data_IF_216876216003
#
_entry.id   IF_216876216003
#
_cell.length_a   1.000
_cell.length_b   1.000
_cell.length_c   1.000
_cell.angle_alpha   90.00
_cell.angle_beta   90.00
_cell.angle_gamma   90.00
#
_symmetry.space_group_name_H-M   'P 1'
#
loop_
_entity.id
_entity.type
_entity.pdbx_description
1 polymer ?
#
# COMPACT_ATOMS: atom_id res chain seq x y z
N UNK A 1 3.29 -15.81 -10.71
CA UNK A 1 3.85 -15.41 -10.04
C UNK A 1 2.83 -15.41 -8.57
N UNK A 2 1.31 -15.77 -8.70
CA UNK A 2 0.52 -16.08 -8.25
C UNK A 2 0.75 -17.54 -7.24
N UNK A 3 1.31 -18.84 -7.73
CA UNK A 3 2.17 -19.70 -7.01
C UNK A 3 2.98 -19.33 -6.21
N UNK A 4 4.10 -18.40 -6.65
CA UNK A 4 5.11 -18.31 -5.31
C UNK A 4 4.30 -17.53 -4.38
N UNK A 5 2.73 -16.89 -4.51
CA UNK A 5 2.77 -15.66 -3.52
C UNK A 5 2.13 -17.11 -2.64
N UNK A 6 1.45 -17.83 -2.86
CA UNK A 6 1.24 -18.94 -1.97
C UNK A 6 1.65 -19.85 -1.64
N UNK A 7 2.63 -20.58 -2.69
CA UNK A 7 3.96 -20.99 -1.33
C UNK A 7 5.10 -19.99 -0.58
N UNK A 8 5.22 -19.25 -1.00
CA UNK A 8 6.01 -18.36 0.53
C UNK A 8 4.95 -17.43 0.99
N UNK A 9 3.82 -17.49 1.26
CA UNK A 9 2.97 -16.88 1.91
C UNK A 9 3.56 -15.67 2.98
N UNK A 10 3.90 -14.28 1.76
CA UNK A 10 4.28 -13.39 2.36
C UNK A 10 3.20 -12.41 3.09
N UNK A 11 3.42 -11.69 4.06
CA UNK A 11 2.16 -10.97 4.87
C UNK A 11 1.54 -10.06 3.85
N UNK A 12 0.51 -10.39 3.74
CA UNK A 12 -0.30 -8.91 2.61
C UNK A 12 -0.92 -7.86 3.46
N UNK A 13 -0.66 -6.66 3.16
CA UNK A 13 -1.25 -5.07 3.95
C UNK A 13 -1.93 -4.84 3.23
N UNK A 14 -3.10 -4.00 2.56
CA UNK A 14 -3.71 -3.19 1.70
C UNK A 14 -4.72 -1.80 2.23
N UNK A 15 -3.97 -0.70 1.87
CA UNK A 15 -4.65 0.56 1.84
C UNK A 15 -5.61 0.57 0.83
N UNK A 16 -6.97 1.20 0.40
CA UNK A 16 -7.48 1.87 -0.64
C UNK A 16 -8.32 2.71 0.03
N UNK A 17 -8.30 3.90 -1.08
CA UNK A 17 -8.93 5.13 -0.86
C UNK A 17 -9.96 5.37 -1.91
N UNK A 18 -11.20 5.39 -1.37
CA UNK A 18 -12.62 5.44 -1.86
C UNK A 18 -12.70 6.88 -2.49
N UNK A 19 -12.47 7.59 -3.61
CA UNK A 19 -12.25 8.70 -4.02
C UNK A 19 -13.25 9.62 -3.94
N UNK A 20 -14.71 8.75 -4.08
CA UNK A 20 -15.57 9.36 -4.23
C UNK A 20 -16.22 9.83 -2.57
N UNK A 21 -15.43 9.43 -1.69
CA UNK A 21 -15.58 9.80 -0.60
C UNK A 21 -14.50 10.99 -0.09
N UNK A 22 -13.72 10.99 -0.90
CA UNK A 22 -12.91 12.20 -0.22
C UNK A 22 -14.02 13.60 0.21
N UNK A 23 -13.22 14.69 0.94
CA UNK A 23 -13.23 15.54 0.68
C UNK A 23 -13.28 16.39 -0.41
N UNK A 24 -13.97 17.75 -0.86
CA UNK A 24 -13.93 18.56 -2.14
C UNK A 24 -12.07 19.06 -2.21
N UNK A 25 -11.69 19.56 -1.24
CA UNK A 25 -10.38 20.21 -1.09
C UNK A 25 -9.40 19.01 -1.09
N UNK A 26 -9.45 17.83 -0.46
CA UNK A 26 -8.49 17.18 -0.86
C UNK A 26 -8.49 16.72 -2.35
N UNK A 27 -9.80 16.42 -3.03
CA UNK A 27 -9.86 16.28 -4.71
C UNK A 27 -8.95 17.39 -5.08
N UNK A 28 -9.47 18.68 -5.19
CA UNK A 28 -9.14 20.00 -5.59
C UNK A 28 -7.18 19.63 -5.77
N UNK A 29 -6.67 19.31 -4.40
CA UNK A 29 -5.54 19.16 -4.98
C UNK A 29 -4.66 18.22 -5.55
N UNK A 30 -5.49 17.17 -6.64
CA UNK A 30 -5.02 16.55 -7.65
C UNK A 30 -4.70 15.30 -6.73
N UNK A 31 -4.13 14.10 -8.25
CA UNK A 31 -3.53 12.84 -7.78
C UNK A 31 -2.10 12.56 -6.28
N UNK A 32 -1.53 13.23 -6.95
CA UNK A 32 -0.16 13.23 -6.04
C UNK A 32 -0.68 13.53 -4.30
N UNK A 33 -1.75 14.15 -3.98
CA UNK A 33 -2.24 14.29 -2.65
C UNK A 33 -3.21 13.17 -2.40
N UNK A 34 -3.89 12.67 -2.95
CA UNK A 34 -4.22 11.17 -2.83
C UNK A 34 -3.26 10.26 -2.19
N UNK A 35 -2.04 10.04 -3.47
CA UNK A 35 -1.41 9.02 -3.43
C UNK A 35 -0.28 8.93 -2.02
N UNK A 36 -0.04 10.52 -1.47
CA UNK A 36 0.54 11.28 -0.28
C UNK A 36 0.18 10.35 0.83
N UNK A 37 -1.65 10.58 1.00
CA UNK A 37 -2.47 10.41 2.24
C UNK A 37 -2.68 9.27 1.92
N UNK A 38 -2.35 8.11 0.67
CA UNK A 38 -2.36 7.09 0.65
C UNK A 38 -1.33 6.18 1.79
N UNK A 39 -0.06 6.75 1.02
CA UNK A 39 1.03 5.95 2.02
C UNK A 39 1.22 6.25 3.65
N UNK A 40 0.47 7.89 3.76
CA UNK A 40 0.87 8.42 4.84
C UNK A 40 -0.31 7.51 5.57
N UNK A 41 -1.51 6.98 5.24
CA UNK A 41 -2.32 6.01 6.06
C UNK A 41 -1.88 4.54 6.47
N UNK A 42 -1.67 4.01 5.06
CA UNK A 42 -0.54 3.00 5.33
C UNK A 42 0.16 2.78 6.18
N UNK A 43 1.14 3.59 6.04
CA UNK A 43 2.45 3.15 6.59
C UNK A 43 2.08 3.48 8.38
N UNK A 44 1.18 4.81 8.38
CA UNK A 44 1.28 4.59 9.74
C UNK A 44 0.72 3.65 10.53
N UNK A 45 -0.80 2.96 9.59
CA UNK A 45 -1.17 1.90 10.46
C UNK A 45 -0.19 0.73 10.69
N UNK A 46 0.69 0.27 9.34
CA UNK A 46 1.51 -0.99 9.47
C UNK A 46 2.58 -0.96 9.92
N UNK A 47 3.16 0.36 10.03
CA UNK A 47 4.61 0.41 10.91
C UNK A 47 4.67 0.10 12.06
N UNK A 48 3.59 0.47 13.02
CA UNK A 48 3.20 0.32 14.52
C UNK A 48 2.94 -2.08 14.64
N UNK A 49 2.25 -2.46 13.35
CA UNK A 49 1.95 -3.64 13.57
C UNK A 49 3.58 -4.79 13.14
N UNK A 50 4.27 -3.67 12.56
CA UNK A 50 5.51 -4.91 11.42
C UNK A 50 6.63 -4.43 12.64
N UNK A 51 6.91 -4.02 13.25
CA UNK A 51 7.92 -3.07 13.75
C UNK A 51 7.51 -3.04 15.44
N UNK A 52 8.83 -3.25 16.08
CA UNK A 52 9.10 -2.87 17.32
C UNK A 52 9.71 -0.95 17.53
N UNK A 53 10.15 -0.34 18.51
CA UNK A 53 10.46 0.70 18.80
C UNK A 53 11.86 0.76 18.64
N UNK A 54 12.54 -0.20 18.47
CA UNK A 54 14.52 0.21 18.60
C UNK A 54 14.31 -1.00 17.10
N UNK A 55 13.37 -1.04 16.38
CA UNK A 55 13.76 -1.73 15.30
C UNK A 55 14.39 -1.02 14.22
N UNK A 56 15.03 -1.09 12.44
CA UNK A 56 14.99 -0.33 11.80
C UNK A 56 13.81 -0.69 10.82
N UNK A 57 13.10 0.00 10.04
CA UNK A 57 12.08 -0.51 9.29
C UNK A 57 12.42 0.03 7.65
N UNK A 58 12.72 -0.55 6.83
CA UNK A 58 12.85 -0.62 5.24
C UNK A 58 11.92 -0.54 4.54
N UNK A 59 11.65 0.91 3.60
CA UNK A 59 10.25 0.61 3.22
C UNK A 59 10.77 1.00 1.64
N UNK A 60 10.49 -0.07 0.71
CA UNK A 60 11.15 -0.30 -0.36
C UNK A 60 9.87 -0.05 -1.14
N UNK A 61 9.79 1.65 -1.74
CA UNK A 61 8.79 2.14 -2.93
C UNK A 61 9.35 1.88 -4.44
N UNK A 62 8.70 1.08 -4.96
CA UNK A 62 8.55 0.93 -6.14
C UNK A 62 8.64 2.76 -6.83
N UNK A 63 9.73 2.85 -8.26
CA UNK A 63 10.19 3.61 -9.24
C UNK A 63 8.88 4.12 -10.05
N UNK A 64 8.29 4.63 -10.10
CA UNK A 64 7.78 5.16 -11.41
C UNK A 64 7.99 6.34 -11.62
N UNK A 65 7.78 6.96 -12.89
CA UNK A 65 8.40 7.59 -14.06
C UNK A 65 8.57 9.41 -13.57
N UNK A 66 7.93 9.66 -12.72
CA UNK A 66 8.27 11.07 -11.72
C UNK A 66 8.69 11.27 -10.38
N UNK A 67 8.68 12.59 -10.51
CA UNK A 67 9.77 13.42 -9.60
C UNK A 67 8.81 13.48 -8.70
N UNK A 68 7.33 13.32 -8.63
CA UNK A 68 6.32 13.84 -7.53
C UNK A 68 5.88 12.74 -6.93
N UNK A 69 5.99 11.47 -7.41
CA UNK A 69 5.84 10.38 -6.49
C UNK A 69 6.70 10.35 -6.14
N UNK A 70 7.99 10.35 -5.76
CA UNK A 70 9.14 10.27 -5.29
C UNK A 70 9.09 10.92 -3.70
N UNK A 71 8.88 12.28 -4.33
CA UNK A 71 8.40 13.50 -3.35
C UNK A 71 7.09 13.26 -2.42
N UNK A 72 6.32 12.95 -2.98
CA UNK A 72 5.16 12.19 -2.50
C UNK A 72 5.41 11.50 -0.94
N UNK A 73 5.84 10.37 -1.41
CA UNK A 73 6.46 9.18 -0.98
C UNK A 73 7.18 9.17 0.31
N UNK A 74 8.10 10.24 0.24
CA UNK A 74 9.60 10.81 1.00
C UNK A 74 8.89 11.61 2.18
N UNK A 75 7.38 12.44 1.48
CA UNK A 75 7.01 13.52 2.72
C UNK A 75 6.49 12.54 3.63
N UNK A 76 5.18 11.91 3.06
CA UNK A 76 4.32 10.80 3.83
C UNK A 76 5.15 9.85 4.64
N UNK A 77 6.52 9.67 4.48
CA UNK A 77 7.53 8.88 5.21
C UNK A 77 7.84 9.56 6.38
N UNK A 78 8.25 10.81 6.42
CA UNK A 78 8.78 12.32 6.90
C UNK A 78 7.65 12.50 8.47
N UNK A 79 6.46 12.71 7.74
CA UNK A 79 4.82 13.01 8.49
C UNK A 79 5.25 11.58 9.62
N UNK A 80 5.18 10.02 9.19
CA UNK A 80 4.59 9.39 9.96
C UNK A 80 6.35 9.24 10.65
N UNK A 81 7.07 9.18 10.44
CA UNK A 81 7.88 9.10 11.22
C UNK A 81 7.76 10.20 12.46
N UNK A 82 7.46 11.35 11.97
CA UNK A 82 7.11 12.88 13.33
C UNK A 82 5.98 12.24 14.48
N UNK A 83 5.56 10.77 13.79
CA UNK A 83 3.85 10.57 15.13
C UNK A 83 4.11 9.51 14.86
N UNK A 84 4.91 9.00 14.94
CA UNK A 84 4.89 7.34 15.54
C UNK A 84 6.86 7.30 16.22
N UNK A 85 7.22 6.60 17.03
CA UNK A 85 8.54 5.99 17.81
C UNK A 85 8.89 4.78 16.51
N UNK A 86 9.28 5.26 15.60
CA UNK A 86 9.96 4.19 14.86
C UNK A 86 11.09 4.87 13.85
N UNK A 87 12.05 3.76 13.42
CA UNK A 87 13.17 4.00 12.51
C UNK A 87 12.58 3.61 11.30
N UNK A 88 12.45 5.00 10.62
CA UNK A 88 11.91 4.09 8.68
C UNK A 88 12.79 4.63 8.09
N UNK A 89 13.66 3.95 7.03
CA UNK A 89 14.04 4.72 6.17
C UNK A 89 13.55 3.63 4.84
N UNK A 90 13.58 4.90 3.87
CA UNK A 90 12.74 4.68 2.69
C UNK A 90 14.22 4.15 1.63
N UNK A 91 13.93 3.27 0.74
CA UNK A 91 14.67 3.11 -0.49
C UNK A 91 13.81 2.53 -1.91
N UNK A 92 13.67 3.02 -2.69
CA UNK A 92 12.79 3.92 -4.29
C UNK A 92 14.22 3.11 -4.71
N UNK A 93 13.36 1.84 -5.44
CA UNK A 93 14.38 0.95 -6.29
C UNK A 93 12.77 0.50 -7.79
N UNK A 94 13.51 0.43 -8.66
CA UNK A 94 13.08 -0.56 -10.00
C UNK A 94 11.82 -1.61 -9.43
N UNK A 95 10.82 -1.74 -9.99
CA UNK A 95 10.07 -3.11 -9.84
C UNK A 95 11.10 -4.20 -10.15
N UNK A 96 11.15 -3.99 -11.59
CA UNK A 96 12.03 -5.32 -12.22
C UNK A 96 12.95 -5.62 -11.36
N UNK A 97 13.80 -4.69 -10.42
CA UNK A 97 14.59 -5.41 -9.63
C UNK A 97 14.42 -5.76 -8.05
N UNK A 98 13.20 -5.50 -8.00
CA UNK A 98 12.41 -6.26 -6.73
C UNK A 98 11.33 -7.52 -6.91
N UNK A 99 11.47 -8.36 -5.98
CA UNK A 99 10.99 -9.49 -6.36
C UNK A 99 9.68 -9.06 -5.29
N UNK A 100 9.84 -8.65 -4.60
CA UNK A 100 8.60 -8.15 -3.36
C UNK A 100 7.91 -6.82 -4.11
N UNK A 101 8.23 -5.83 -4.74
CA UNK A 101 7.78 -4.98 -5.64
C UNK A 101 6.47 -5.84 -6.42
N UNK A 102 7.05 -6.94 -7.38
CA UNK A 102 6.50 -7.57 -8.45
C UNK A 102 5.30 -7.91 -7.32
N UNK A 103 5.58 -8.93 -6.35
CA UNK A 103 4.66 -9.52 -5.59
C UNK A 103 3.54 -8.41 -5.10
N UNK A 104 3.71 -7.33 -4.59
CA UNK A 104 3.29 -6.11 -3.87
C UNK A 104 2.06 -5.80 -5.10
N UNK A 105 2.85 -5.68 -6.35
CA UNK A 105 2.15 -5.16 -7.75
C UNK A 105 0.30 -6.49 -7.67
N UNK A 106 1.32 -7.68 -8.31
CA UNK A 106 0.16 -8.33 -8.37
C UNK A 106 -0.75 -9.18 -7.44
N UNK A 107 -0.35 -8.76 -5.96
CA UNK A 107 -1.53 -8.95 -4.73
C UNK A 107 -2.34 -7.76 -4.92
N UNK A 108 -2.10 -6.56 -4.66
CA UNK A 108 -2.83 -5.46 -5.33
C UNK A 108 -3.95 -5.53 -6.03
N UNK A 109 -3.12 -5.85 -7.13
CA UNK A 109 -4.38 -5.88 -8.49
C UNK A 109 -5.04 -7.07 -8.08
N UNK A 110 -5.03 -7.82 -7.50
CA UNK A 110 -6.10 -9.23 -7.30
C UNK A 110 -6.98 -8.53 -6.13
N UNK A 111 -6.27 -7.69 -4.75
CA UNK A 111 -7.06 -7.28 -3.96
C UNK A 111 -8.54 -6.11 -4.45
N UNK A 112 -7.97 -5.52 -5.15
CA UNK A 112 -8.76 -4.66 -6.01
C UNK A 112 -9.75 -5.03 -6.69
N UNK A 113 -9.30 -6.05 -7.78
CA UNK A 113 -10.42 -6.53 -8.24
C UNK A 113 -11.41 -7.64 -7.36
N UNK A 114 -11.03 -7.80 -6.06
CA UNK A 114 -12.33 -8.48 -5.29
C UNK A 114 -12.70 -7.76 -4.86
N UNK A 115 -12.14 -6.05 -4.34
CA UNK A 115 -12.82 -5.37 -3.73
C UNK A 115 -14.18 -5.02 -4.74
N UNK A 116 -13.60 -4.42 -6.22
CA UNK A 116 -14.41 -3.97 -6.83
C UNK A 116 -15.91 -4.62 -7.30
N UNK A 117 -15.71 -6.21 -6.65
CA UNK A 117 -16.55 -7.47 -7.37
C UNK A 117 -16.64 -8.34 -8.54
N UNK A 118 -15.15 -7.79 -8.96
CA UNK A 118 -14.55 -8.37 -10.17
C UNK A 118 -14.06 -9.75 -10.17
N UNK A 119 -14.36 -10.61 -10.75
CA UNK A 119 -14.25 -12.39 -10.76
C UNK A 119 -11.97 -12.18 -11.23
N UNK A 120 -11.67 -12.77 -9.93
CA UNK A 120 -10.38 -13.12 -9.52
C UNK A 120 -10.44 -14.16 -9.23
N UNK A 121 -9.70 -15.19 -9.97
CA UNK A 121 -9.07 -16.90 -9.94
C UNK A 121 -8.24 -17.17 -8.02
N UNK A 122 -7.51 -15.96 -8.48
CA UNK A 122 -6.17 -16.02 -7.54
C UNK A 122 -5.95 -15.34 -6.10
N UNK A 123 -7.68 -14.44 -6.28
CA UNK A 123 -7.40 -14.01 -4.86
C UNK A 123 -7.42 -15.19 -3.72
N UNK A 124 -9.22 -16.03 -3.64
CA UNK A 124 -9.23 -17.00 -2.80
C UNK A 124 -7.85 -18.23 -2.58
N UNK A 125 -7.61 -18.47 -3.51
CA UNK A 125 -6.51 -19.31 -3.21
C UNK A 125 -4.57 -19.13 -2.83
N UNK A 126 -4.26 -17.92 -3.00
CA UNK A 126 -3.29 -16.99 -2.91
C UNK A 126 -3.07 -16.08 -2.37
N UNK A 127 -4.20 -15.43 -2.44
CA UNK A 127 -4.07 -14.12 -1.55
C UNK A 127 -4.76 -13.88 -0.44
N UNK A 128 -5.94 -14.18 -0.49
CA UNK A 128 -6.58 -13.82 0.92
C UNK A 128 -6.08 -15.00 2.22
N UNK A 129 -5.43 -16.00 1.86
CA UNK A 129 -5.01 -16.31 2.96
C UNK A 129 -3.74 -15.74 4.02
N UNK A 130 -3.31 -14.73 2.81
CA UNK A 130 -1.93 -13.98 3.60
C UNK A 130 -2.30 -13.01 3.77
N UNK A 131 -3.19 -12.31 2.85
CA UNK A 131 -4.19 -11.15 3.61
C UNK A 131 -4.49 -10.35 4.89
N UNK A 132 -3.43 -9.94 5.82
CA UNK A 132 -3.90 -9.34 7.11
C UNK A 132 -4.66 -8.37 6.80
N UNK A 133 -4.44 -7.06 6.01
CA UNK A 133 -4.79 -5.98 6.19
C UNK A 133 -5.82 -5.37 5.07
N UNK A 134 -7.10 -5.34 5.07
CA UNK A 134 -7.54 -4.41 3.63
C UNK A 134 -8.65 -3.19 4.83
N UNK A 135 -7.55 -2.19 4.68
CA UNK A 135 -7.96 -1.21 5.15
C UNK A 135 -8.77 0.04 3.82
N UNK A 136 -9.55 0.44 4.80
CA UNK A 136 -10.51 0.82 3.73
C UNK A 136 -11.31 2.37 4.57
N UNK A 137 -10.15 3.38 4.64
CA UNK A 137 -10.48 4.27 5.63
C UNK A 137 -11.35 5.56 5.57
N UNK A 138 -11.78 5.91 3.67
CA UNK A 138 -13.10 6.09 3.27
C UNK A 138 -13.96 5.42 3.42
N UNK A 139 -14.54 4.70 3.47
CA UNK A 139 -15.72 3.48 3.15
C UNK A 139 -14.86 2.45 1.83
N UNK A 140 -16.15 2.03 1.65
CA UNK A 140 -15.84 1.22 0.46
C UNK A 140 -16.53 1.32 -0.82
N UNK A 141 -16.18 1.33 -1.81
CA UNK A 141 -17.52 1.49 -2.68
C UNK A 141 -18.30 0.65 -2.58
N UNK A 142 -19.56 1.19 -3.17
CA UNK A 142 -21.26 0.80 -3.00
C UNK A 142 -20.90 -0.62 -3.91
N UNK A 143 -21.43 -1.78 -3.53
CA UNK A 143 -22.11 -2.74 -4.17
C UNK A 143 -23.18 -2.54 -5.04
N UNK A 144 -23.19 -2.56 -5.97
CA UNK A 144 -24.32 -2.32 -7.18
C UNK A 144 -24.52 -3.39 -7.67
#
# INVERSE_FOLDING_TARGET
>A
MFSLIKSQAPRFDTTFLYKANAYSYVKAEGPMRLYKMAWFLHLKKIALQVSRPDDELYVVVAEFGTKGIRKAASEAVAEVCDQINRNITLCVWTAQSSWGLQVADYGLWAVQRHLEGKKCTWFEPCIKPTLSTLFTPWGRPENH
#
